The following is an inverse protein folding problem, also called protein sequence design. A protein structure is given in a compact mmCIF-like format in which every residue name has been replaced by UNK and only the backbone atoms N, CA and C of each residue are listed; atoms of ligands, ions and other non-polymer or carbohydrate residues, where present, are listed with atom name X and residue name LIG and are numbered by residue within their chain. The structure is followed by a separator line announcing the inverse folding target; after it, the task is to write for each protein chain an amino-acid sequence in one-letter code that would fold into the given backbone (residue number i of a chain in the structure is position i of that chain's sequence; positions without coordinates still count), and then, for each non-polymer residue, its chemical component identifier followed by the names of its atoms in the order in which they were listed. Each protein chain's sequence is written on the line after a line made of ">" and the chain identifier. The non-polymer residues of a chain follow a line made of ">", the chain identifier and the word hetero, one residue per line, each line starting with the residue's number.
data_IF_979562887957
#
_entry.id   IF_979562887957
#
_cell.length_a   1.000
_cell.length_b   1.000
_cell.length_c   1.000
_cell.angle_alpha   90.00
_cell.angle_beta   90.00
_cell.angle_gamma   90.00
#
_symmetry.space_group_name_H-M   'P 1'
#
loop_
_entity.id
_entity.type
_entity.pdbx_description
1 polymer ?
#
# COMPACT_ATOMS: atom_id res chain seq x y z
N UNK A 1 -1.33 9.07 -85.86
CA UNK A 1 -2.60 8.45 -85.57
C UNK A 1 -2.58 6.49 -85.18
N UNK A 2 -3.41 6.34 -84.62
CA UNK A 2 -3.74 4.42 -84.01
C UNK A 2 -2.85 4.77 -82.64
N UNK A 3 -3.29 4.85 -81.21
CA UNK A 3 -3.95 4.22 -80.74
C UNK A 3 -3.89 2.58 -80.93
N UNK A 4 -3.53 1.77 -79.44
CA UNK A 4 -4.28 1.57 -78.11
C UNK A 4 -3.37 0.81 -77.24
N UNK A 5 -2.61 0.68 -76.15
CA UNK A 5 -3.83 -0.49 -75.63
C UNK A 5 -2.86 -0.94 -74.01
N UNK A 6 -4.30 -0.29 -72.93
CA UNK A 6 -4.20 -0.96 -71.87
C UNK A 6 -3.40 -1.45 -71.11
N UNK A 7 -3.15 -1.17 -69.47
CA UNK A 7 -3.63 -1.82 -68.46
C UNK A 7 -4.17 -1.22 -67.25
N UNK A 8 -5.09 -1.67 -67.01
CA UNK A 8 -6.43 -1.70 -65.77
C UNK A 8 -6.17 -2.01 -64.84
N UNK A 9 -5.63 -1.58 -63.44
CA UNK A 9 -5.33 -2.41 -62.35
C UNK A 9 -6.20 -1.65 -61.19
N UNK A 10 -7.12 -1.51 -60.98
CA UNK A 10 -7.65 -0.95 -59.77
C UNK A 10 -8.84 -1.88 -59.10
N UNK A 11 -8.60 -2.72 -58.38
CA UNK A 11 -9.20 -3.73 -57.67
C UNK A 11 -9.97 -2.65 -56.62
N UNK A 12 -11.43 -2.15 -56.18
CA UNK A 12 -11.90 -1.41 -55.49
C UNK A 12 -12.77 -1.96 -55.23
N UNK A 13 -12.64 -2.66 -53.43
CA UNK A 13 -13.26 -3.67 -52.44
C UNK A 13 -13.39 -2.41 -51.32
N UNK A 14 -14.30 -1.56 -51.12
CA UNK A 14 -14.84 -0.94 -49.94
C UNK A 14 -15.18 -1.64 -49.34
N UNK A 15 -14.38 -1.85 -48.21
CA UNK A 15 -14.41 -2.43 -46.84
C UNK A 15 -15.08 -1.28 -45.82
N UNK A 16 -16.82 -0.33 -45.89
CA UNK A 16 -17.48 -0.17 -45.42
C UNK A 16 -17.37 -0.09 -43.51
N UNK A 17 -16.33 -0.71 -43.05
CA UNK A 17 -16.38 -0.44 -41.40
C UNK A 17 -17.31 0.42 -41.12
N UNK A 18 -18.39 0.44 -40.41
CA UNK A 18 -19.26 1.11 -39.93
C UNK A 18 -18.66 0.93 -38.25
N UNK A 19 -18.02 2.23 -37.88
CA UNK A 19 -17.36 2.50 -36.27
C UNK A 19 -18.44 2.52 -35.75
N UNK A 20 -18.73 1.00 -35.19
CA UNK A 20 -19.71 0.59 -33.70
C UNK A 20 -18.77 1.51 -32.82
N UNK A 21 -19.25 3.17 -32.71
CA UNK A 21 -19.13 3.76 -31.26
C UNK A 21 -19.66 3.12 -30.18
N UNK A 22 -19.22 2.35 -29.89
CA UNK A 22 -19.43 1.92 -28.66
C UNK A 22 -19.30 2.74 -27.65
N UNK A 23 -20.24 3.62 -26.91
CA UNK A 23 -19.92 4.37 -25.95
C UNK A 23 -20.33 3.28 -24.58
N UNK A 24 -18.64 3.53 -24.26
CA UNK A 24 -17.90 2.80 -22.80
C UNK A 24 -18.62 3.95 -21.71
N UNK A 25 -19.66 3.71 -21.52
CA UNK A 25 -20.59 4.22 -20.02
C UNK A 25 -19.03 4.24 -19.04
N UNK A 26 -18.44 5.23 -18.50
CA UNK A 26 -17.74 5.13 -17.53
C UNK A 26 -18.54 5.61 -16.42
N UNK A 27 -18.72 5.39 -15.61
CA UNK A 27 -19.24 6.12 -14.16
C UNK A 27 -18.38 7.18 -14.06
N UNK A 28 -19.02 7.91 -14.12
CA UNK A 28 -18.79 9.41 -13.87
C UNK A 28 -18.91 9.91 -13.10
N UNK A 29 -18.01 10.16 -11.74
CA UNK A 29 -18.94 10.90 -11.18
C UNK A 29 -18.05 12.54 -11.19
N UNK A 30 -19.25 13.67 -11.01
CA UNK A 30 -18.67 14.91 -10.62
C UNK A 30 -19.89 15.74 -11.72
N UNK A 31 -20.91 15.31 -12.47
CA UNK A 31 -21.75 16.13 -12.88
C UNK A 31 -21.91 17.71 -11.61
N UNK A 32 -22.63 18.48 -12.49
CA UNK A 32 -22.74 20.12 -12.14
C UNK A 32 -23.75 20.09 -10.78
N UNK A 33 -24.31 18.94 -10.25
CA UNK A 33 -24.73 18.84 -9.39
C UNK A 33 -24.66 17.20 -9.01
N UNK A 34 -23.45 16.61 -8.70
CA UNK A 34 -22.96 15.44 -8.35
C UNK A 34 -22.32 15.79 -7.21
N UNK A 35 -21.88 14.89 -5.72
CA UNK A 35 -21.02 14.64 -5.18
C UNK A 35 -19.46 14.79 -6.19
N UNK A 36 -18.47 15.58 -5.47
CA UNK A 36 -17.27 15.30 -6.01
C UNK A 36 -16.74 13.76 -5.95
N UNK A 37 -16.11 13.62 -7.09
CA UNK A 37 -15.33 11.28 -6.91
C UNK A 37 -14.20 12.17 -5.38
N UNK A 38 -14.69 11.18 -4.22
CA UNK A 38 -13.69 11.03 -3.36
C UNK A 38 -13.07 9.69 -3.51
N UNK A 39 -11.97 9.55 -3.88
CA UNK A 39 -11.41 8.18 -3.45
C UNK A 39 -10.22 8.10 -2.54
N UNK A 40 -11.20 7.02 -1.48
CA UNK A 40 -9.99 7.12 -0.40
C UNK A 40 -8.62 5.84 -0.31
N UNK A 41 -7.83 6.86 0.01
CA UNK A 41 -6.65 6.11 -0.40
C UNK A 41 -5.40 5.87 0.44
N UNK A 42 -4.87 5.14 1.29
CA UNK A 42 -3.62 5.25 2.42
C UNK A 42 -2.59 4.18 2.13
N UNK A 43 -1.44 4.44 2.08
CA UNK A 43 -0.51 3.73 1.90
C UNK A 43 0.25 3.51 3.34
N UNK A 44 0.48 2.30 3.41
CA UNK A 44 0.75 2.07 5.17
C UNK A 44 2.32 0.84 4.72
N UNK A 45 3.42 1.49 4.90
CA UNK A 45 4.84 0.43 5.37
C UNK A 45 5.22 0.30 6.40
N UNK A 46 5.74 -1.02 6.76
CA UNK A 46 6.61 -1.10 7.95
C UNK A 46 7.82 -1.96 7.45
N UNK A 47 8.42 -1.20 8.46
CA UNK A 47 9.96 -2.01 7.99
C UNK A 47 10.41 -2.43 9.60
N UNK A 48 11.55 -3.29 9.67
CA UNK A 48 12.00 -3.90 10.72
C UNK A 48 13.93 -3.04 10.80
N UNK A 49 14.19 -2.62 12.02
CA UNK A 49 15.41 -2.16 12.25
C UNK A 49 16.38 -3.86 12.40
N UNK A 50 17.77 -3.70 11.24
CA UNK A 50 18.31 -4.80 10.84
C UNK A 50 19.12 -4.59 12.66
N UNK A 51 19.62 -6.22 12.63
CA UNK A 51 19.94 -6.13 14.14
C UNK A 51 21.42 -5.70 14.12
N UNK A 52 21.75 -4.79 15.29
CA UNK A 52 22.85 -4.04 15.61
C UNK A 52 23.34 -2.72 14.81
N UNK A 53 22.08 -2.76 13.88
CA UNK A 53 22.51 -1.03 13.06
C UNK A 53 21.17 -0.62 13.27
N UNK A 54 21.04 0.63 12.46
CA UNK A 54 20.12 2.07 12.28
C UNK A 54 19.41 1.99 11.20
N UNK A 55 19.53 1.02 10.54
CA UNK A 55 19.08 0.18 9.26
C UNK A 55 17.75 0.05 9.20
N UNK A 56 16.54 0.15 8.53
CA UNK A 56 15.42 -0.35 8.99
C UNK A 56 15.16 -0.96 7.12
N UNK A 57 14.68 -1.86 7.22
CA UNK A 57 14.54 -3.13 5.65
C UNK A 57 12.98 -3.08 5.67
N UNK A 58 12.46 -3.43 4.63
CA UNK A 58 11.12 -4.04 4.18
C UNK A 58 11.20 -5.86 4.54
N UNK A 59 12.26 -6.03 4.73
CA UNK A 59 12.65 -7.59 4.50
C UNK A 59 14.12 -7.92 5.55
N UNK A 60 14.17 -8.82 6.33
CA UNK A 60 15.38 -9.13 6.58
C UNK A 60 15.94 -10.10 5.89
N UNK A 61 17.19 -10.75 4.69
CA UNK A 61 17.44 -11.25 4.38
C UNK A 61 18.77 -12.37 4.89
N UNK A 62 18.56 -13.69 4.43
CA UNK A 62 19.26 -14.99 4.93
C UNK A 62 20.84 -14.31 5.28
N UNK A 63 21.21 -13.51 4.95
CA UNK A 63 22.82 -12.81 4.83
C UNK A 63 22.78 -11.50 6.27
N UNK A 64 21.23 -11.56 6.66
CA UNK A 64 21.35 -10.68 7.45
C UNK A 64 21.71 -11.47 9.50
N UNK A 65 22.34 -10.67 10.25
CA UNK A 65 22.18 -10.86 11.16
C UNK A 65 21.07 -11.36 11.62
N UNK A 66 20.61 -12.22 12.48
CA UNK A 66 18.99 -12.82 13.23
C UNK A 66 19.31 -12.12 14.83
N UNK A 67 18.17 -11.84 15.12
CA UNK A 67 17.78 -11.48 16.16
C UNK A 67 17.72 -12.95 17.41
N UNK A 68 18.46 -12.63 18.10
CA UNK A 68 18.76 -13.77 19.38
C UNK A 68 17.38 -13.42 20.61
N UNK A 69 17.19 -14.23 21.36
CA UNK A 69 16.37 -14.57 22.06
C UNK A 69 16.56 -13.34 23.26
N UNK A 70 15.60 -12.71 23.74
CA UNK A 70 15.70 -11.64 24.54
C UNK A 70 16.16 -10.23 23.90
N UNK A 71 16.27 -10.56 22.43
CA UNK A 71 16.86 -9.10 21.97
C UNK A 71 15.53 -7.79 21.72
N UNK A 72 15.98 -6.61 21.27
CA UNK A 72 15.09 -5.37 21.34
C UNK A 72 14.98 -5.56 19.60
N UNK A 73 13.62 -5.25 19.25
CA UNK A 73 13.23 -5.37 17.68
C UNK A 73 12.66 -4.27 17.82
N UNK A 74 13.27 -3.32 16.67
CA UNK A 74 12.72 -2.11 16.34
C UNK A 74 12.01 -1.86 15.54
N UNK A 75 11.08 -1.63 14.92
CA UNK A 75 9.94 -1.38 13.57
C UNK A 75 9.51 -0.13 13.46
N UNK A 76 9.11 0.35 11.89
CA UNK A 76 9.57 1.75 11.48
C UNK A 76 7.94 1.38 10.53
N UNK A 77 7.13 2.21 11.51
CA UNK A 77 5.23 1.92 10.84
C UNK A 77 5.34 3.82 9.82
N UNK A 78 5.28 3.18 8.43
CA UNK A 78 5.41 5.02 7.87
C UNK A 78 3.59 4.50 7.47
N UNK A 79 2.99 5.78 7.59
CA UNK A 79 1.41 5.91 7.35
C UNK A 79 1.38 7.20 6.03
N UNK A 80 0.79 6.84 5.07
CA UNK A 80 0.73 7.73 4.45
C UNK A 80 -0.88 8.16 3.29
N UNK A 81 -1.17 9.00 3.92
CA UNK A 81 -2.63 9.70 3.10
C UNK A 81 -2.47 9.77 1.25
N UNK A 82 -2.89 8.82 0.53
CA UNK A 82 -2.97 9.05 -0.82
C UNK A 82 -4.16 9.69 -1.65
N UNK A 83 -5.27 9.87 -0.78
CA UNK A 83 -5.75 9.83 -0.95
C UNK A 83 -6.33 11.34 -1.35
N UNK A 84 -7.40 11.82 -2.33
CA UNK A 84 -7.56 13.12 -2.77
C UNK A 84 -8.54 14.27 -1.29
N UNK A 85 -8.36 14.25 -0.27
CA UNK A 85 -8.99 13.73 0.75
C UNK A 85 -8.49 14.71 1.85
N UNK A 86 -8.65 15.06 2.89
CA UNK A 86 -8.14 14.70 4.46
C UNK A 86 -9.20 13.38 5.41
N UNK A 87 -8.32 12.65 5.57
CA UNK A 87 -8.94 11.65 6.24
C UNK A 87 -8.73 12.04 7.81
N UNK A 88 -9.67 11.62 8.48
CA UNK A 88 -10.28 12.17 10.14
C UNK A 88 -10.38 10.85 10.98
N UNK A 89 -9.41 11.09 12.14
CA UNK A 89 -9.87 9.77 12.92
C UNK A 89 -9.54 8.63 13.08
N UNK A 90 -8.06 8.41 11.89
CA UNK A 90 -7.38 7.18 12.12
C UNK A 90 -7.06 6.71 12.98
N UNK A 91 -7.43 5.24 13.34
CA UNK A 91 -7.19 4.29 13.97
C UNK A 91 -6.05 3.03 13.55
N UNK A 92 -5.38 2.68 14.05
CA UNK A 92 -4.15 1.57 13.45
C UNK A 92 -4.32 0.24 14.13
N UNK A 93 -4.23 -0.83 14.29
CA UNK A 93 -4.36 -2.24 14.97
C UNK A 93 -3.39 -2.72 14.39
N UNK A 94 -2.24 -3.51 15.82
CA UNK A 94 -1.06 -4.06 14.52
C UNK A 94 -0.68 -5.27 15.72
N UNK A 95 -1.57 -6.84 14.94
CA UNK A 95 -1.22 -8.01 15.69
C UNK A 95 0.01 -8.18 15.79
N UNK A 96 0.93 -8.92 16.52
CA UNK A 96 1.71 -8.70 17.25
C UNK A 96 1.94 -10.32 17.27
N UNK A 97 3.09 -11.18 17.05
CA UNK A 97 2.72 -12.65 16.66
C UNK A 97 3.62 -12.84 18.00
N UNK A 98 3.34 -14.46 18.34
CA UNK A 98 3.60 -14.97 19.43
C UNK A 98 4.79 -15.05 19.79
N UNK A 99 6.34 -14.62 19.03
CA UNK A 99 7.49 -14.83 19.34
C UNK A 99 7.89 -13.53 19.99
N UNK A 100 7.08 -12.01 19.92
CA UNK A 100 7.68 -11.05 20.25
C UNK A 100 6.56 -10.07 21.44
N UNK A 101 7.45 -9.45 22.37
CA UNK A 101 6.18 -8.89 23.40
C UNK A 101 6.83 -7.24 23.23
N UNK A 102 5.40 -6.75 23.09
CA UNK A 102 5.21 -4.84 22.93
C UNK A 102 6.21 -4.17 23.91
N UNK A 103 7.18 -3.43 24.09
CA UNK A 103 7.96 -3.16 24.92
C UNK A 103 7.45 -1.33 25.12
N UNK A 104 7.58 -0.77 23.88
CA UNK A 104 7.76 0.64 24.08
C UNK A 104 6.59 0.96 22.64
N UNK A 105 5.48 2.14 22.30
CA UNK A 105 5.12 1.92 21.29
C UNK A 105 3.75 3.14 21.57
N UNK A 106 2.97 3.76 20.55
CA UNK A 106 1.98 4.44 20.33
C UNK A 106 0.72 3.13 21.33
N UNK A 107 0.23 3.94 21.68
CA UNK A 107 -1.30 3.11 22.09
C UNK A 107 -1.30 2.48 23.16
N UNK A 108 -1.99 1.18 23.01
CA UNK A 108 -2.24 0.29 24.29
C UNK A 108 -1.99 -0.96 23.71
N UNK A 109 -1.54 -1.81 24.20
CA UNK A 109 -1.41 -3.39 24.05
C UNK A 109 -2.57 -4.12 24.39
N UNK A 110 -3.70 -5.15 23.78
CA UNK A 110 -4.52 -5.86 24.33
C UNK A 110 -4.07 -7.43 24.26
N UNK A 111 -3.61 -8.08 25.86
CA UNK A 111 -2.92 -9.20 25.55
C UNK A 111 -4.26 -10.41 24.95
N UNK A 112 -4.79 -9.98 24.84
CA UNK A 112 -5.90 -11.23 24.66
C UNK A 112 -5.99 -11.47 22.90
N UNK A 113 -5.99 -10.09 22.50
CA UNK A 113 -5.94 -10.67 20.67
C UNK A 113 -4.57 -9.96 20.68
N UNK A 114 -3.65 -9.82 21.08
CA UNK A 114 -1.84 -9.65 20.70
C UNK A 114 -2.12 -8.72 20.24
N UNK A 115 -2.92 -7.64 20.27
CA UNK A 115 -3.20 -6.26 19.57
C UNK A 115 -2.54 -5.12 20.03
N UNK A 116 -1.63 -3.86 19.44
CA UNK A 116 -1.78 -2.87 19.70
C UNK A 116 -2.69 -1.92 18.63
N UNK A 117 -3.49 -1.01 19.71
CA UNK A 117 -4.42 -0.20 19.56
C UNK A 117 -4.09 1.57 19.55
N UNK A 118 -3.87 2.04 18.51
CA UNK A 118 -3.36 3.79 18.50
C UNK A 118 -4.59 4.55 17.56
N UNK A 119 -4.82 5.62 17.98
CA UNK A 119 -4.68 6.93 17.24
C UNK A 119 -4.17 7.65 16.55
N UNK A 120 -3.76 7.46 15.39
CA UNK A 120 -3.05 7.96 14.40
C UNK A 120 -3.43 9.57 14.14
N UNK A 121 -4.29 9.67 14.43
CA UNK A 121 -5.12 11.10 14.26
C UNK A 121 -5.40 11.31 12.38
N UNK A 122 -5.92 12.63 12.68
CA UNK A 122 -6.00 13.22 11.21
C UNK A 122 -4.42 13.27 9.78
N UNK A 123 -4.96 13.20 8.81
CA UNK A 123 -4.28 13.09 7.89
C UNK A 123 -4.36 14.12 7.11
N UNK A 124 -3.97 15.36 6.83
CA UNK A 124 -3.92 15.94 5.38
C UNK A 124 -3.97 14.95 4.49
N UNK A 125 -4.01 15.86 3.42
CA UNK A 125 -3.39 15.22 2.01
C UNK A 125 -2.37 15.29 1.45
N UNK A 126 -1.90 14.43 1.21
CA UNK A 126 -0.70 13.91 1.06
C UNK A 126 0.47 13.77 2.58
N UNK A 127 -0.17 14.21 3.28
CA UNK A 127 0.49 13.90 5.00
C UNK A 127 1.16 12.73 5.26
N UNK A 128 2.35 12.33 5.40
CA UNK A 128 3.48 11.24 5.91
C UNK A 128 3.20 11.30 7.15
N UNK A 129 2.86 10.13 8.16
CA UNK A 129 3.25 10.54 9.45
C UNK A 129 3.80 9.20 9.81
N UNK A 130 4.98 8.52 10.75
CA UNK A 130 5.94 7.79 10.95
C UNK A 130 5.81 7.50 12.66
N UNK A 131 5.88 6.17 12.95
CA UNK A 131 5.65 5.78 14.26
C UNK A 131 6.95 4.65 14.50
N UNK A 132 7.10 4.39 16.04
CA UNK A 132 8.25 3.44 16.40
C UNK A 132 7.44 2.77 17.45
N UNK A 133 7.62 1.47 17.04
CA UNK A 133 7.24 0.41 17.68
C UNK A 133 8.35 -0.44 18.37
N UNK A 134 8.91 -0.91 19.64
CA UNK A 134 10.02 -1.44 20.06
C UNK A 134 9.08 -2.80 20.78
N UNK A 135 9.90 -3.93 20.41
CA UNK A 135 9.12 -5.06 21.00
C UNK A 135 10.61 -5.71 21.38
N UNK A 136 10.27 -7.10 22.04
CA UNK A 136 11.60 -7.73 22.70
C UNK A 136 11.07 -9.42 22.25
N UNK A 137 12.27 -9.76 21.71
CA UNK A 137 11.64 -11.25 21.21
C UNK A 137 11.54 -11.95 22.41
N UNK A 138 11.23 -12.84 22.80
CA UNK A 138 10.52 -13.60 23.53
C UNK A 138 12.01 -14.41 24.11
N UNK A 139 11.96 -15.10 25.31
CA UNK A 139 13.36 -16.25 25.80
C UNK A 139 13.07 -17.20 25.14
N UNK A 140 14.31 -17.95 25.29
CA UNK A 140 14.73 -19.18 24.50
C UNK A 140 13.30 -19.95 24.76
N UNK A 141 12.97 -20.23 25.68
CA UNK A 141 12.09 -21.11 26.73
C UNK A 141 10.97 -21.12 25.89
N UNK A 142 10.15 -20.00 25.83
CA UNK A 142 9.07 -19.54 25.27
C UNK A 142 8.81 -19.30 23.61
N UNK A 143 9.81 -19.60 23.00
CA UNK A 143 9.67 -19.53 21.07
C UNK A 143 9.25 -20.92 21.11
N UNK A 144 8.53 -20.42 19.77
CA UNK A 144 8.16 -22.02 19.24
C UNK A 144 9.40 -22.93 18.63
N UNK A 145 8.90 -23.96 19.05
CA UNK A 145 10.16 -25.14 18.89
C UNK A 145 10.02 -25.19 17.23
#
# INVERSE_FOLDING_TARGET
>A
MKKVLTFSLAFLLGVMCYGLSGKTAFASCGGQYESPCYSYAIVVDKMVQKPGTSEYVDNLSVSDPRFAPNSDVWFKVKIKNTSTIKLVGMEVKDTIPSYLDPMEGPGSYDSSTRTITWNAGDFDIDEEKVFYLKMKVLSQDNLPA
#
